data_IF_582918425482
#
_entry.id   IF_582918425482
#
_cell.length_a   1.000
_cell.length_b   1.000
_cell.length_c   1.000
_cell.angle_alpha   90.00
_cell.angle_beta   90.00
_cell.angle_gamma   90.00
#
_symmetry.space_group_name_H-M   'P 1'
#
loop_
_entity.id
_entity.type
_entity.pdbx_description
1 polymer ?
#
# COMPACT_ATOMS: atom_id res chain seq x y z
N UNK A 1 14.45 -2.82 -5.51
CA UNK A 1 14.14 -3.75 -4.43
C UNK A 1 13.49 -4.90 -4.86
N UNK A 2 12.39 -4.83 -5.57
CA UNK A 2 11.62 -6.20 -5.96
C UNK A 2 13.04 -7.43 -6.18
N UNK A 3 13.63 -7.11 -7.62
CA UNK A 3 13.97 -8.12 -7.63
C UNK A 3 15.57 -8.65 -6.85
N UNK A 4 16.06 -7.26 -6.25
CA UNK A 4 16.91 -7.62 -5.01
C UNK A 4 16.14 -8.80 -3.66
N UNK A 5 15.01 -8.34 -3.31
CA UNK A 5 14.57 -9.13 -2.49
C UNK A 5 14.12 -10.30 -2.67
N UNK A 6 13.83 -10.87 -3.82
CA UNK A 6 13.04 -11.90 -4.68
C UNK A 6 14.66 -12.52 -4.76
N UNK A 7 15.32 -11.85 -5.27
CA UNK A 7 16.92 -12.66 -5.33
C UNK A 7 17.76 -13.19 -4.14
N UNK A 8 17.84 -12.35 -3.19
CA UNK A 8 18.25 -12.83 -1.97
C UNK A 8 17.10 -14.04 -1.06
N UNK A 9 15.68 -13.51 -1.11
CA UNK A 9 15.09 -14.63 -0.73
C UNK A 9 15.44 -16.35 -1.19
N UNK A 10 14.83 -16.14 -2.42
CA UNK A 10 15.38 -17.81 -3.51
C UNK A 10 16.47 -18.21 -3.43
N UNK A 11 17.75 -17.33 -3.09
CA UNK A 11 19.26 -17.83 -2.77
C UNK A 11 19.15 -18.33 -1.19
N UNK A 12 18.52 -18.01 -0.29
CA UNK A 12 17.82 -18.81 0.75
C UNK A 12 17.24 -19.82 0.91
N UNK A 13 16.81 -20.13 -0.51
CA UNK A 13 15.55 -20.96 -0.33
C UNK A 13 14.38 -20.65 -0.30
N UNK A 14 13.61 -19.46 -0.01
CA UNK A 14 12.23 -18.91 0.21
C UNK A 14 12.05 -18.41 -1.15
N UNK A 15 10.45 -19.11 -1.24
CA UNK A 15 9.65 -18.12 -2.36
C UNK A 15 8.96 -17.09 -1.39
N UNK A 16 8.85 -16.12 -2.33
CA UNK A 16 8.42 -14.88 -1.93
C UNK A 16 7.46 -14.16 -3.08
N UNK A 17 5.99 -13.81 -2.96
CA UNK A 17 5.38 -12.96 -4.00
C UNK A 17 5.63 -11.45 -3.95
N UNK A 18 5.15 -10.98 -5.00
CA UNK A 18 5.31 -9.73 -5.27
C UNK A 18 4.47 -8.37 -4.02
N UNK A 19 3.47 -9.18 -3.15
CA UNK A 19 2.71 -8.55 -2.78
C UNK A 19 3.24 -8.48 -1.46
N UNK A 20 4.16 -9.36 -1.07
CA UNK A 20 4.71 -9.48 0.23
C UNK A 20 6.47 -9.03 0.09
N UNK A 21 6.95 -8.59 -0.90
CA UNK A 21 8.06 -7.87 -1.34
C UNK A 21 7.45 -6.21 -1.25
N UNK A 22 6.14 -5.77 -2.16
CA UNK A 22 5.87 -4.72 -1.47
C UNK A 22 5.75 -3.76 -0.35
N UNK A 23 5.28 -4.99 0.67
CA UNK A 23 5.03 -4.34 2.50
C UNK A 23 6.43 -4.49 2.73
N UNK A 24 7.10 -5.37 2.22
CA UNK A 24 8.72 -4.99 3.03
C UNK A 24 9.55 -3.87 2.43
N UNK A 25 9.68 -3.55 1.34
CA UNK A 25 9.53 -2.43 0.36
C UNK A 25 9.09 -1.16 1.51
N UNK A 26 7.81 -1.15 1.79
CA UNK A 26 6.58 0.06 2.58
C UNK A 26 7.57 0.20 3.91
N UNK A 27 7.66 -1.09 4.62
CA UNK A 27 8.21 -1.07 5.71
C UNK A 27 9.85 -0.82 6.16
N UNK A 28 10.65 -0.97 4.67
CA UNK A 28 12.03 -0.42 5.16
C UNK A 28 12.21 0.66 4.45
N UNK A 29 11.71 1.67 3.94
CA UNK A 29 11.88 2.32 3.29
C UNK A 29 12.85 2.54 2.02
N UNK A 30 13.05 1.89 1.60
CA UNK A 30 13.66 1.26 0.22
C UNK A 30 15.34 1.14 0.91
N UNK A 31 15.30 1.08 2.37
CA UNK A 31 16.77 0.83 3.24
C UNK A 31 17.13 -0.98 2.55
N UNK A 32 18.24 -0.69 1.66
CA UNK A 32 18.40 -2.19 2.03
C UNK A 32 19.18 -3.37 2.68
N UNK A 33 19.63 -2.49 3.81
CA UNK A 33 20.59 -3.37 5.03
C UNK A 33 18.97 -3.63 6.06
N UNK A 34 18.18 -2.79 6.03
CA UNK A 34 17.03 -2.86 7.15
C UNK A 34 16.61 -4.33 6.66
N UNK A 35 16.36 -4.26 4.96
CA UNK A 35 15.76 -5.43 4.61
C UNK A 35 16.50 -6.88 4.46
N UNK A 36 17.67 -6.73 4.93
CA UNK A 36 18.27 -7.77 4.74
C UNK A 36 18.23 -8.17 6.14
N UNK A 37 18.71 -7.42 7.15
CA UNK A 37 18.34 -7.94 8.48
C UNK A 37 17.07 -8.40 8.75
N UNK A 38 15.81 -7.45 8.19
CA UNK A 38 14.31 -8.05 8.46
C UNK A 38 14.19 -9.44 7.88
N UNK A 39 14.81 -9.62 6.83
CA UNK A 39 14.77 -11.04 5.80
C UNK A 39 15.35 -12.34 6.72
N UNK A 40 16.61 -11.83 7.17
CA UNK A 40 17.68 -13.18 7.90
C UNK A 40 16.59 -13.53 9.39
N UNK A 41 15.95 -12.61 9.89
CA UNK A 41 14.75 -13.13 11.01
C UNK A 41 13.65 -13.85 10.51
N UNK A 42 13.38 -13.44 9.39
CA UNK A 42 12.69 -14.82 9.07
C UNK A 42 12.98 -16.09 8.61
N UNK A 43 14.40 -15.88 7.72
CA UNK A 43 14.80 -17.09 7.47
C UNK A 43 15.44 -18.13 8.66
N UNK A 44 15.41 -17.40 9.49
CA UNK A 44 16.32 -18.25 11.00
C UNK A 44 15.02 -18.75 11.93
N UNK A 45 13.47 -18.06 11.86
CA UNK A 45 12.47 -18.41 12.71
C UNK A 45 11.85 -19.58 11.62
N UNK A 46 11.61 -19.23 10.21
CA UNK A 46 10.42 -20.08 9.79
C UNK A 46 11.08 -21.28 9.12
N UNK A 47 10.81 -21.99 9.07
CA UNK A 47 10.68 -23.73 8.72
C UNK A 47 10.00 -24.12 7.04
N UNK A 48 9.26 -22.95 6.78
CA UNK A 48 8.31 -23.19 5.57
C UNK A 48 9.50 -22.36 4.34
N UNK A 49 9.34 -23.15 3.40
CA UNK A 49 10.13 -22.42 2.01
C UNK A 49 9.31 -21.21 1.68
N UNK A 50 7.89 -20.96 1.67
CA UNK A 50 7.01 -19.48 1.17
C UNK A 50 6.95 -18.42 2.18
N UNK A 51 7.37 -17.27 1.90
CA UNK A 51 7.11 -16.49 2.56
C UNK A 51 5.96 -15.68 2.44
N UNK A 52 5.25 -15.08 3.50
CA UNK A 52 3.92 -14.50 3.10
C UNK A 52 3.72 -13.44 4.20
N UNK A 53 2.54 -12.76 3.65
CA UNK A 53 2.35 -11.32 4.33
C UNK A 53 2.21 -11.33 5.73
N UNK A 54 1.95 -12.43 6.52
CA UNK A 54 2.03 -13.07 7.88
C UNK A 54 3.15 -13.08 8.63
N UNK A 55 4.49 -13.64 7.89
CA UNK A 55 5.36 -13.58 8.35
C UNK A 55 6.57 -12.08 8.53
N UNK A 56 6.25 -11.32 7.57
CA UNK A 56 5.98 -10.00 7.72
C UNK A 56 5.35 -9.09 8.75
N UNK A 57 4.34 -9.23 9.12
CA UNK A 57 3.74 -9.12 9.83
C UNK A 57 3.83 -9.16 11.93
N UNK A 58 4.70 -10.45 11.46
CA UNK A 58 5.11 -11.17 12.45
C UNK A 58 6.11 -10.73 13.14
N UNK A 59 7.38 -10.72 12.19
CA UNK A 59 8.95 -10.79 12.54
C UNK A 59 9.24 -9.22 12.41
N UNK A 60 8.79 -8.62 12.16
CA UNK A 60 8.95 -6.96 11.46
C UNK A 60 8.85 -6.32 12.96
N UNK A 61 8.51 -7.27 14.21
CA UNK A 61 8.21 -6.37 15.18
C UNK A 61 7.04 -5.24 15.54
N UNK A 62 6.53 -4.91 14.11
CA UNK A 62 5.66 -3.89 14.45
C UNK A 62 4.08 -4.71 14.32
N UNK A 63 3.39 -4.72 15.24
CA UNK A 63 2.26 -5.12 15.50
C UNK A 63 1.21 -4.45 14.67
N UNK A 64 1.33 -4.16 13.80
CA UNK A 64 0.57 -3.34 12.52
C UNK A 64 -0.55 -4.33 11.94
N UNK A 65 -1.44 -4.75 12.77
CA UNK A 65 -2.75 -5.51 12.52
C UNK A 65 -2.99 -4.93 10.76
N UNK A 66 -3.01 -3.60 10.76
CA UNK A 66 -3.06 -3.12 9.40
C UNK A 66 -1.90 -2.27 8.64
N UNK A 67 -1.89 -2.23 7.20
CA UNK A 67 -1.14 -1.49 6.42
C UNK A 67 -2.45 -0.45 5.99
N UNK A 68 -1.26 1.38 5.10
CA UNK A 68 -1.62 2.05 4.72
C UNK A 68 -2.13 0.87 2.99
N UNK A 69 -2.04 -0.01 2.41
CA UNK A 69 -2.37 -0.60 1.26
C UNK A 69 -3.55 -1.12 1.60
N UNK A 70 -3.75 -1.48 2.73
CA UNK A 70 -5.12 -2.53 3.17
C UNK A 70 -6.02 -1.40 3.26
N UNK A 71 -5.92 -0.31 3.56
CA UNK A 71 -6.76 0.68 3.79
C UNK A 71 -7.23 1.51 2.71
N UNK A 72 -6.12 1.60 1.51
CA UNK A 72 -6.61 2.27 0.39
C UNK A 72 -7.13 0.86 -0.67
N UNK A 73 -7.09 -0.72 -0.37
CA UNK A 73 -7.95 -1.60 -1.15
C UNK A 73 -9.28 -1.33 -0.38
N UNK A 74 -9.45 -1.49 1.07
CA UNK A 74 -10.99 -1.58 1.66
C UNK A 74 -11.62 0.10 1.20
N UNK A 75 -10.79 1.13 1.38
CA UNK A 75 -11.59 2.30 0.52
C UNK A 75 -12.62 2.29 -1.22
N UNK A 76 -11.30 1.57 -2.16
CA UNK A 76 -11.40 0.90 -2.95
C UNK A 76 -13.01 0.29 -3.49
N UNK A 77 -12.84 -0.83 -2.27
CA UNK A 77 -13.67 -1.88 -2.45
C UNK A 77 -15.33 -0.89 -1.62
N UNK A 78 -15.60 0.35 -1.29
CA UNK A 78 -16.30 0.78 -0.45
C UNK A 78 -16.76 0.08 0.52
N UNK A 79 -15.73 -0.60 1.28
CA UNK A 79 -16.10 -1.58 2.38
C UNK A 79 -15.94 -0.92 3.79
N UNK A 80 -16.75 0.11 4.04
CA UNK A 80 -16.97 0.77 4.93
C UNK A 80 -16.72 0.54 6.62
N UNK A 81 -17.27 -1.09 6.75
CA UNK A 81 -17.07 -1.06 8.10
C UNK A 81 -15.49 -1.59 8.36
N UNK A 82 -14.39 -1.71 7.54
CA UNK A 82 -13.32 -2.73 7.47
C UNK A 82 -12.25 -0.83 7.77
N UNK A 83 -12.84 -0.06 6.92
CA UNK A 83 -12.35 1.28 6.87
C UNK A 83 -12.07 1.56 8.02
N UNK A 84 -13.47 1.87 8.71
CA UNK A 84 -13.09 2.47 10.39
C UNK A 84 -12.32 1.27 11.13
N UNK A 85 -12.68 0.54 10.94
CA UNK A 85 -11.68 -0.80 12.13
C UNK A 85 -9.85 -0.64 11.74
N UNK A 86 -9.72 -0.24 10.46
CA UNK A 86 -8.25 0.25 10.24
C UNK A 86 -7.99 1.82 10.71
N UNK A 87 -8.69 2.50 10.52
CA UNK A 87 -9.15 3.92 10.91
C UNK A 87 -8.66 4.21 12.76
N UNK A 88 -9.61 3.39 13.54
CA UNK A 88 -9.29 3.35 14.66
C UNK A 88 -7.84 3.20 15.45
N UNK A 89 -8.07 1.76 15.00
CA UNK A 89 -6.85 1.03 14.79
C UNK A 89 -5.10 1.99 14.56
N UNK A 90 -5.11 2.59 13.38
CA UNK A 90 -4.18 3.53 12.52
C UNK A 90 -4.52 5.04 14.26
N UNK A 91 -5.58 5.45 14.56
CA UNK A 91 -5.63 6.59 15.81
C UNK A 91 -5.30 6.03 17.08
N UNK A 92 -5.29 4.53 17.43
CA UNK A 92 -4.59 4.28 18.54
C UNK A 92 -2.72 3.66 18.51
N UNK A 93 -2.39 3.91 17.70
CA UNK A 93 -1.27 3.38 17.36
C UNK A 93 -0.13 4.19 16.39
N UNK A 94 0.50 4.74 17.06
CA UNK A 94 1.31 5.81 16.05
C UNK A 94 2.34 5.41 14.67
N UNK A 95 1.57 4.11 14.22
CA UNK A 95 2.66 3.63 13.10
C UNK A 95 2.70 4.30 11.72
N UNK A 96 1.81 5.67 12.09
CA UNK A 96 1.88 6.16 10.47
C UNK A 96 0.97 7.14 10.68
N UNK A 97 1.87 8.51 10.51
CA UNK A 97 1.52 9.83 10.93
C UNK A 97 0.28 10.04 10.10
N UNK A 98 -0.65 11.15 10.25
CA UNK A 98 -1.49 11.60 9.82
C UNK A 98 -1.22 11.95 7.59
N UNK A 99 -0.39 12.79 8.07
CA UNK A 99 0.63 12.81 6.64
C UNK A 99 1.00 12.01 5.47
N UNK A 100 1.64 11.26 6.26
CA UNK A 100 1.35 9.88 5.41
C UNK A 100 0.06 9.34 4.90
N UNK A 101 -0.66 8.78 5.59
CA UNK A 101 -2.00 8.73 5.43
C UNK A 101 -2.75 9.46 3.97
N UNK A 102 -2.64 11.02 4.60
CA UNK A 102 -3.12 11.69 3.20
C UNK A 102 -2.59 11.75 2.11
N UNK A 103 -1.03 11.64 2.12
CA UNK A 103 -0.46 11.82 1.19
C UNK A 103 -0.61 10.45 0.51
N UNK A 104 -0.20 9.00 0.57
CA UNK A 104 -0.80 7.73 0.05
C UNK A 104 -2.25 8.11 -0.08
N UNK A 105 -3.71 8.58 0.48
CA UNK A 105 -4.90 8.46 -0.26
C UNK A 105 -4.97 9.91 -2.07
N UNK A 106 -3.88 10.70 -1.48
CA UNK A 106 -4.48 11.62 -2.73
C UNK A 106 -3.42 11.04 -3.66
N UNK A 107 -2.14 10.03 -3.58
CA UNK A 107 -1.87 9.45 -4.91
C UNK A 107 -2.65 8.09 -5.41
N UNK A 108 -2.81 7.43 -4.50
CA UNK A 108 -4.67 6.24 -4.62
C UNK A 108 -5.35 7.21 -5.46
N UNK A 109 -6.32 8.19 -4.75
CA UNK A 109 -7.66 8.52 -6.00
C UNK A 109 -7.03 9.54 -7.12
N UNK A 110 -5.99 10.17 -7.11
CA UNK A 110 -5.11 10.82 -8.09
C UNK A 110 -5.28 9.78 -9.23
N UNK A 111 -4.32 8.66 -8.59
CA UNK A 111 -4.27 7.87 -9.61
C UNK A 111 -5.76 6.90 -10.57
N UNK A 112 -6.47 6.86 -9.66
CA UNK A 112 -8.26 6.51 -9.77
C UNK A 112 -9.10 7.84 -10.58
N UNK A 113 -8.70 8.93 -10.80
CA UNK A 113 -8.37 10.08 -11.50
C UNK A 113 -8.45 9.98 -12.53
N UNK A 114 -6.74 9.24 -13.30
CA UNK A 114 -6.31 9.06 -14.18
C UNK A 114 -6.75 7.90 -15.28
N UNK A 115 -7.16 7.22 -13.88
CA UNK A 115 -8.00 6.03 -15.18
C UNK A 115 -9.02 6.71 -15.93
N UNK A 116 -9.97 7.33 -15.45
CA UNK A 116 -11.05 7.65 -15.75
C UNK A 116 -11.06 8.07 -17.23
N UNK A 117 -9.67 8.91 -17.80
CA UNK A 117 -8.94 9.56 -18.90
C UNK A 117 -8.63 8.71 -19.51
N UNK A 118 -8.19 7.38 -19.35
CA UNK A 118 -7.82 6.47 -19.87
C UNK A 118 -8.38 5.84 -20.80
N UNK A 119 -8.34 5.66 -22.24
CA UNK A 119 -9.06 4.90 -23.34
C UNK A 119 -8.44 3.54 -23.60
N UNK A 120 -8.34 2.84 -22.39
CA UNK A 120 -8.35 1.12 -22.48
C UNK A 120 -8.58 0.52 -20.70
N UNK A 121 -8.64 -0.60 -21.14
CA UNK A 121 -9.08 -1.59 -20.26
C UNK A 121 -7.65 -2.21 -20.20
N UNK A 122 -6.62 -2.21 -20.71
CA UNK A 122 -5.26 -2.90 -21.05
C UNK A 122 -4.70 -2.99 -19.79
N UNK A 123 -5.16 -4.04 -18.84
CA UNK A 123 -3.96 -3.72 -17.73
C UNK A 123 -2.18 -3.38 -17.75
N UNK A 124 -1.57 -3.93 -18.94
CA UNK A 124 -0.48 -3.35 -19.03
C UNK A 124 -0.42 -2.15 -19.54
N UNK A 125 -1.30 -1.26 -20.32
CA UNK A 125 -1.13 -0.13 -21.03
C UNK A 125 -1.60 1.12 -19.67
N UNK A 126 -2.41 0.41 -18.61
CA UNK A 126 -2.59 1.30 -17.13
C UNK A 126 -1.07 1.36 -16.63
N UNK A 127 -0.77 0.35 -16.13
CA UNK A 127 0.28 0.05 -15.29
C UNK A 127 1.50 0.92 -16.11
N UNK A 128 1.75 1.06 -16.67
CA UNK A 128 2.52 1.98 -17.69
C UNK A 128 2.73 3.54 -17.65
N UNK A 129 1.63 3.40 -17.95
CA UNK A 129 0.72 5.00 -18.06
C UNK A 129 0.77 5.69 -16.47
N UNK A 130 0.03 4.86 -15.47
CA UNK A 130 0.09 5.12 -14.01
C UNK A 130 1.67 5.21 -13.39
N UNK A 131 2.63 4.24 -13.80
CA UNK A 131 3.53 4.32 -12.84
C UNK A 131 3.38 3.28 -11.86
N UNK A 132 2.52 2.78 -11.91
CA UNK A 132 1.76 1.86 -10.84
C UNK A 132 2.24 0.03 -11.14
N UNK A 133 2.55 -0.74 -10.16
CA UNK A 133 2.98 -2.41 -10.51
C UNK A 133 1.27 -2.55 -11.26
N UNK A 134 1.58 -3.91 -11.64
CA UNK A 134 0.87 -4.44 -12.56
C UNK A 134 0.03 -5.26 -11.89
N UNK A 135 0.45 -5.69 -10.63
CA UNK A 135 -0.48 -6.55 -10.07
C UNK A 135 -1.59 -5.88 -8.88
N UNK A 136 -1.31 -4.38 -8.94
CA UNK A 136 -2.24 -3.77 -8.36
C UNK A 136 -3.25 -2.93 -9.87
N UNK A 137 -3.32 -3.19 -10.73
CA UNK A 137 -4.04 -2.56 -11.26
C UNK A 137 -5.72 -2.88 -11.61
N UNK A 138 -5.90 -4.29 -11.17
CA UNK A 138 -7.14 -4.41 -11.12
C UNK A 138 -7.60 -4.08 -9.83
N UNK A 139 -6.83 -3.75 -9.06
CA UNK A 139 -7.56 -2.91 -7.44
C UNK A 139 -8.15 -1.51 -8.10
N UNK A 140 -7.19 -0.82 -8.36
CA UNK A 140 -7.33 0.43 -9.41
C UNK A 140 -8.72 0.53 -10.21
N UNK A 141 -8.93 -0.35 -11.07
CA UNK A 141 -9.83 -0.59 -11.68
C UNK A 141 -11.07 -0.74 -11.07
N UNK A 142 -10.76 -1.57 -10.03
CA UNK A 142 -12.41 -1.96 -9.37
C UNK A 142 -12.57 -0.59 -8.56
N UNK A 143 -11.88 0.36 -8.08
CA UNK A 143 -11.90 1.31 -7.47
C UNK A 143 -12.81 2.19 -8.07
N UNK A 144 -12.14 2.54 -9.82
CA UNK A 144 -12.90 3.66 -10.79
C UNK A 144 -13.83 2.74 -11.06
N UNK A 145 -14.82 1.99 -10.84
CA UNK A 145 -15.79 1.17 -11.26
C UNK A 145 -17.02 1.87 -9.96
N UNK A 146 -16.37 1.54 -8.64
CA UNK A 146 -16.72 2.24 -7.68
C UNK A 146 -17.12 3.82 -7.06
N UNK A 147 -16.34 4.27 -7.88
CA UNK A 147 -16.12 5.94 -7.58
C UNK A 147 -16.39 6.54 -9.25
N UNK A 148 -17.22 7.32 -9.56
CA UNK A 148 -17.12 8.44 -10.47
C UNK A 148 -16.48 9.46 -10.24
N UNK A 149 -16.38 10.21 -11.36
CA UNK A 149 -15.32 11.10 -11.71
C UNK A 149 -15.22 12.53 -10.47
N UNK A 150 -16.55 12.79 -10.60
CA UNK A 150 -17.10 13.62 -9.64
C UNK A 150 -16.61 13.14 -7.93
N UNK A 151 -17.17 12.49 -7.92
CA UNK A 151 -17.03 11.82 -6.63
C UNK A 151 -15.22 12.06 -6.29
N UNK A 152 -14.82 11.50 -7.42
CA UNK A 152 -13.29 11.32 -7.09
C UNK A 152 -12.57 12.66 -7.06
N UNK A 153 -13.10 13.74 -7.45
CA UNK A 153 -12.40 14.82 -7.25
C UNK A 153 -13.06 15.32 -6.52
N UNK A 154 -14.01 15.37 -5.86
CA UNK A 154 -14.70 15.87 -3.97
C UNK A 154 -13.54 15.15 -2.93
N UNK A 155 -13.33 13.73 -3.13
CA UNK A 155 -12.62 13.17 -2.62
C UNK A 155 -11.02 14.12 -2.02
N UNK A 156 -10.42 14.08 -3.42
CA UNK A 156 -9.27 14.65 -3.43
C UNK A 156 -9.37 15.87 -2.84
N UNK A 157 -10.07 16.86 -3.19
CA UNK A 157 -10.27 18.54 -2.56
C UNK A 157 -10.64 17.95 -0.80
N UNK A 158 -11.09 16.83 -0.22
CA UNK A 158 -11.25 16.25 1.02
C UNK A 158 -10.02 16.30 1.36
N UNK A 159 -8.84 15.46 1.07
CA UNK A 159 -8.24 15.13 1.71
C UNK A 159 -7.03 16.68 0.89
N UNK A 160 -6.83 17.28 0.52
CA UNK A 160 -6.15 18.15 0.39
C UNK A 160 -6.50 19.20 1.50
N UNK A 161 -7.81 19.44 1.88
CA UNK A 161 -8.19 20.49 2.94
C UNK A 161 -7.52 19.95 3.99
N UNK A 162 -7.77 18.53 4.46
CA UNK A 162 -7.13 17.92 5.91
C UNK A 162 -5.61 17.94 5.59
N UNK A 163 -4.77 17.78 4.70
CA UNK A 163 -3.45 17.83 4.27
C UNK A 163 -2.97 19.58 4.80
N UNK A 164 -3.74 20.38 4.15
CA UNK A 164 -3.38 21.68 4.87
C UNK A 164 -3.49 21.92 6.14
N UNK A 165 -5.13 21.57 7.02
CA UNK A 165 -4.88 21.42 8.51
C UNK A 165 -4.22 20.96 8.90
N UNK A 166 -3.55 19.68 8.96
CA UNK A 166 -2.49 18.77 9.05
C UNK A 166 -1.27 19.45 9.34
N UNK A 167 -0.83 20.54 8.48
CA UNK A 167 0.35 21.15 8.78
C UNK A 167 -0.02 22.93 9.29
N UNK A 168 -1.27 23.09 9.83
CA UNK A 168 -1.35 24.23 10.33
C UNK A 168 -2.05 25.13 10.05
N UNK A 169 -2.57 25.17 8.26
CA UNK A 169 -2.68 26.27 7.56
C UNK A 169 -4.54 26.34 7.50
N UNK A 170 -5.24 27.03 7.66
CA UNK A 170 -6.34 27.42 7.35
C UNK A 170 -7.15 27.11 8.40
N UNK A 171 -6.56 27.73 9.96
CA UNK A 171 -7.91 28.08 11.15
C UNK A 171 -8.29 29.20 10.75
#
# INVERSE_FOLDING_TARGET
MYSWIKYISNRSGYEIDFKTCELIRERTGNNLSKVNVELDKIFLNKSETEINSRDIIEHFGINNEYNLFELQNEIGKKNYSKVFKISDYFSKNSSFSIQQILSTLHNYFTNIFQIHSINSDNPNSISKALGINYFFVNDYLLASKNYNIKEVVNIIRIIDKYDLKSKGIGY
#
